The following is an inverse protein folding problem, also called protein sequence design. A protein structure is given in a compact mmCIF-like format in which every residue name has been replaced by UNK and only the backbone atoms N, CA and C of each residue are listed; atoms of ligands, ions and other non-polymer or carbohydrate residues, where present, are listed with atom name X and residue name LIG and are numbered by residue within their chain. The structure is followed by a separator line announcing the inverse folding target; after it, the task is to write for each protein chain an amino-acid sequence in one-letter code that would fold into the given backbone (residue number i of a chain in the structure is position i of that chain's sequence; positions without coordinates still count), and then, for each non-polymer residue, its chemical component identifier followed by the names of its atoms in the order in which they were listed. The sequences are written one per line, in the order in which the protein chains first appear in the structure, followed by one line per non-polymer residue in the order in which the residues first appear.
data_IF_240206955582
#
_entry.id   IF_240206955582
#
_cell.length_a   1.000
_cell.length_b   1.000
_cell.length_c   1.000
_cell.angle_alpha   90.00
_cell.angle_beta   90.00
_cell.angle_gamma   90.00
#
_symmetry.space_group_name_H-M   'P 1'
#
loop_
_entity.id
_entity.type
_entity.pdbx_description
1 polymer ?
#
# COMPACT_ATOMS: atom_id res chain seq x y z
N UNK A 1 -19.96 9.04 4.27
CA UNK A 1 -19.09 7.40 4.55
C UNK A 1 -18.86 7.04 5.56
N UNK A 2 -19.18 5.11 5.27
CA UNK A 2 -18.73 4.51 6.20
C UNK A 2 -18.43 3.08 6.16
N UNK A 3 -17.12 3.03 7.28
CA UNK A 3 -16.42 1.76 7.11
C UNK A 3 -16.92 0.77 7.31
N UNK A 4 -17.11 -0.48 6.27
CA UNK A 4 -17.55 -1.62 6.29
C UNK A 4 -16.43 -2.81 6.53
N UNK A 5 -17.00 -3.82 7.14
CA UNK A 5 -15.77 -5.21 6.65
C UNK A 5 -15.83 -5.72 5.80
N UNK A 6 -14.87 -6.53 5.05
CA UNK A 6 -14.19 -6.77 4.17
C UNK A 6 -12.62 -6.20 3.24
N UNK A 7 -12.99 -6.27 2.04
CA UNK A 7 -12.04 -5.48 0.94
C UNK A 7 -12.22 -5.65 -0.58
N UNK A 8 -11.43 -6.38 -1.55
CA UNK A 8 -11.80 -6.05 -2.95
C UNK A 8 -13.16 -7.07 -3.42
N UNK A 9 -13.78 -7.50 -2.82
CA UNK A 9 -15.10 -8.49 -3.08
C UNK A 9 -16.57 -7.49 -2.88
N UNK A 10 -16.55 -6.34 -1.62
CA UNK A 10 -17.36 -5.96 -1.38
C UNK A 10 -18.09 -4.82 -2.01
N UNK A 11 -17.81 -4.76 -3.47
CA UNK A 11 -18.17 -3.93 -4.33
C UNK A 11 -18.78 -4.63 -5.04
N UNK A 12 -20.00 -4.58 -5.49
CA UNK A 12 -20.82 -5.46 -6.47
C UNK A 12 -20.13 -5.94 -7.90
N UNK A 13 -20.25 -6.53 -8.12
CA UNK A 13 -19.84 -7.70 -9.73
C UNK A 13 -18.16 -7.96 -9.46
N UNK A 14 -17.64 -7.85 -8.39
CA UNK A 14 -16.64 -8.79 -7.74
C UNK A 14 -16.99 -9.84 -7.32
N UNK A 15 -15.84 -10.67 -8.13
CA UNK A 15 -15.38 -11.81 -7.16
C UNK A 15 -13.76 -12.01 -6.71
N UNK A 16 -13.35 -13.04 -5.78
CA UNK A 16 -12.30 -13.11 -5.54
C UNK A 16 -11.67 -14.50 -5.01
N UNK A 17 -10.63 -15.26 -5.17
CA UNK A 17 -10.52 -16.36 -5.23
C UNK A 17 -8.99 -16.14 -4.25
N UNK A 18 -8.28 -17.02 -3.35
CA UNK A 18 -7.28 -17.44 -3.08
C UNK A 18 -6.92 -18.79 -2.80
N UNK A 19 -6.12 -19.75 -3.20
CA UNK A 19 -5.24 -20.83 -3.14
C UNK A 19 -3.85 -21.28 -3.22
N UNK A 20 -3.91 -22.55 -2.56
CA UNK A 20 -2.35 -23.14 -2.40
C UNK A 20 -2.52 -23.80 -3.82
N UNK A 21 -1.69 -23.08 -4.63
CA UNK A 21 -0.75 -23.87 -6.30
C UNK A 21 0.14 -24.52 -5.73
N UNK A 22 0.93 -24.24 -4.72
CA UNK A 22 2.32 -25.07 -4.68
C UNK A 22 3.43 -24.07 -5.10
N UNK A 23 3.25 -22.58 -5.30
CA UNK A 23 4.66 -22.03 -5.82
C UNK A 23 5.42 -21.70 -4.27
N UNK A 24 5.02 -21.57 -3.27
CA UNK A 24 5.50 -21.67 -2.12
C UNK A 24 5.44 -23.18 -1.49
N UNK A 25 6.44 -23.07 -0.25
CA UNK A 25 6.39 -24.96 0.43
C UNK A 25 5.06 -25.24 1.24
N UNK A 26 4.53 -24.12 1.68
CA UNK A 26 3.14 -23.76 2.55
C UNK A 26 2.42 -22.58 2.44
N UNK A 27 1.35 -22.37 3.04
CA UNK A 27 0.51 -21.11 2.88
C UNK A 27 0.04 -20.32 1.22
N UNK A 28 -1.10 -20.20 1.59
CA UNK A 28 -1.75 -19.94 0.21
C UNK A 28 -0.51 -19.03 -1.13
N UNK A 29 -0.42 -19.10 -1.96
CA UNK A 29 0.30 -18.53 -2.86
C UNK A 29 -0.13 -18.02 -3.98
N UNK A 30 -1.37 -18.10 -4.69
CA UNK A 30 -1.80 -17.97 -6.24
C UNK A 30 -3.22 -17.15 -5.63
N UNK A 31 -4.04 -15.52 -6.28
CA UNK A 31 -5.03 -15.22 -6.00
C UNK A 31 -5.57 -14.71 -7.32
N UNK A 32 -7.12 -14.64 -7.56
CA UNK A 32 -7.46 -14.45 -8.43
C UNK A 32 -8.59 -12.80 -7.94
N UNK A 33 -8.43 -11.88 -8.23
CA UNK A 33 -9.87 -10.99 -8.59
C UNK A 33 -10.23 -10.81 -9.92
N UNK A 34 -11.66 -10.93 -9.95
CA UNK A 34 -12.27 -10.86 -11.17
C UNK A 34 -13.53 -9.59 -11.30
N UNK A 35 -13.68 -8.79 -12.38
CA UNK A 35 -15.36 -8.32 -11.90
C UNK A 35 -16.07 -9.06 -13.29
N UNK A 36 -17.47 -9.08 -13.01
CA UNK A 36 -18.27 -9.80 -14.07
C UNK A 36 -18.28 -9.56 -15.03
N UNK A 37 -17.89 -8.21 -15.04
CA UNK A 37 -18.25 -6.89 -16.73
C UNK A 37 -16.63 -6.49 -16.57
N UNK A 38 -16.44 -5.88 -18.07
CA UNK A 38 -15.37 -5.09 -17.93
C UNK A 38 -15.70 -3.72 -16.96
N UNK A 39 -14.02 -3.70 -16.24
CA UNK A 39 -13.74 -2.66 -15.52
C UNK A 39 -12.84 -1.51 -15.79
N UNK A 40 -13.03 -0.40 -15.72
CA UNK A 40 -12.65 0.89 -16.32
C UNK A 40 -11.20 0.97 -15.24
N UNK A 41 -10.01 0.43 -15.77
CA UNK A 41 -8.53 -0.08 -15.07
C UNK A 41 -7.65 1.21 -14.92
N UNK A 42 -7.03 1.48 -13.63
CA UNK A 42 -6.07 2.19 -13.43
C UNK A 42 -5.00 1.83 -12.57
N UNK A 43 -3.81 2.21 -12.78
CA UNK A 43 -2.38 1.74 -11.67
C UNK A 43 -1.23 2.69 -11.32
N UNK A 44 -1.15 2.62 -10.84
CA UNK A 44 0.61 2.99 -10.27
C UNK A 44 1.63 2.10 -10.04
N UNK A 45 2.59 2.45 -10.29
CA UNK A 45 3.48 1.11 -10.62
C UNK A 45 5.20 1.83 -10.14
N UNK A 46 6.12 0.75 -9.36
CA UNK A 46 6.83 1.19 -8.93
C UNK A 46 7.87 1.79 -9.90
N UNK A 47 8.76 3.16 -9.89
CA UNK A 47 9.79 3.65 -10.42
C UNK A 47 11.27 2.89 -10.66
N UNK A 48 11.35 1.59 -9.82
CA UNK A 48 12.60 1.46 -9.68
C UNK A 48 12.99 0.60 -11.03
N UNK A 49 13.95 0.89 -11.52
CA UNK A 49 14.93 0.58 -13.09
C UNK A 49 14.87 -0.85 -13.31
N UNK A 50 14.81 -1.79 -11.92
CA UNK A 50 15.00 -3.50 -11.91
C UNK A 50 13.30 -3.87 -12.39
N UNK A 51 12.13 -3.36 -12.85
CA UNK A 51 11.29 -3.31 -13.38
C UNK A 51 11.08 -5.11 -13.72
N UNK A 52 10.08 -5.58 -12.79
CA UNK A 52 9.42 -6.82 -13.09
C UNK A 52 8.83 -6.93 -14.54
N UNK A 53 8.79 -8.25 -14.47
CA UNK A 53 7.78 -8.54 -16.29
C UNK A 53 6.09 -8.44 -15.74
N UNK A 54 5.96 -8.73 -14.35
CA UNK A 54 4.51 -8.67 -14.02
C UNK A 54 4.35 -6.76 -14.17
N UNK A 55 5.07 -5.96 -14.06
CA UNK A 55 5.02 -4.30 -13.83
C UNK A 55 5.00 -4.06 -15.27
N UNK A 56 5.60 -4.64 -16.00
CA UNK A 56 5.83 -4.10 -17.32
C UNK A 56 5.09 -4.17 -18.26
N UNK A 57 4.43 -5.72 -18.20
CA UNK A 57 2.92 -5.79 -19.02
C UNK A 57 1.91 -5.13 -18.14
N UNK A 58 1.37 -5.19 -17.27
CA UNK A 58 0.47 -3.63 -16.16
C UNK A 58 0.91 -2.32 -16.79
N UNK A 59 1.94 -1.73 -17.36
CA UNK A 59 1.85 -0.87 -17.39
C UNK A 59 1.51 -0.68 -19.05
N UNK A 60 1.87 -1.39 -20.18
CA UNK A 60 1.33 -1.68 -21.43
C UNK A 60 -0.24 -1.87 -21.48
N UNK A 61 -0.64 -2.84 -20.68
CA UNK A 61 -2.37 -2.68 -20.79
C UNK A 61 -3.41 -1.83 -20.13
N UNK A 62 -2.36 -1.15 -18.88
CA UNK A 62 -3.04 0.02 -18.34
C UNK A 62 -2.60 1.24 -19.02
N UNK A 63 -2.30 1.56 -20.36
CA UNK A 63 -1.86 2.57 -21.19
C UNK A 63 -3.06 1.98 -22.10
N UNK A 64 -2.74 1.41 -22.50
CA UNK A 64 -3.31 0.81 -24.36
C UNK A 64 -4.89 0.29 -24.07
N UNK A 65 -5.52 -0.20 -23.05
CA UNK A 65 -6.79 -0.23 -22.73
C UNK A 65 -7.60 0.50 -21.87
N UNK A 66 -8.85 0.58 -22.13
CA UNK A 66 -9.75 1.05 -21.14
C UNK A 66 -9.63 0.30 -20.01
N UNK A 67 -10.46 -0.87 -20.08
CA UNK A 67 -11.07 -2.05 -19.26
C UNK A 67 -10.15 -3.08 -19.00
N UNK A 68 -10.10 -3.22 -17.61
CA UNK A 68 -9.70 -4.84 -17.18
C UNK A 68 -10.85 -5.82 -16.88
N UNK A 69 -10.31 -7.10 -16.54
CA UNK A 69 -11.47 -7.79 -16.34
C UNK A 69 -10.86 -8.52 -14.91
N UNK A 70 -9.77 -9.10 -14.58
CA UNK A 70 -9.03 -9.62 -13.82
C UNK A 70 -8.04 -9.11 -13.61
N UNK A 71 -7.18 -9.65 -12.38
CA UNK A 71 -6.21 -9.53 -11.49
C UNK A 71 -5.46 -10.27 -11.26
N UNK A 72 -4.72 -11.28 -11.93
CA UNK A 72 -4.22 -12.96 -10.86
C UNK A 72 -3.04 -12.55 -10.20
N UNK A 73 -2.40 -12.86 -8.95
CA UNK A 73 -1.52 -12.67 -8.46
C UNK A 73 -1.26 -13.84 -7.50
N UNK A 74 0.70 -13.76 -7.98
CA UNK A 74 1.03 -14.94 -7.20
C UNK A 74 2.42 -14.15 -6.00
N UNK A 75 2.40 -14.72 -4.96
CA UNK A 75 3.51 -14.96 -3.59
C UNK A 75 4.62 -16.15 -3.89
N UNK A 76 6.16 -15.91 -3.12
CA UNK A 76 7.13 -17.14 -3.12
C UNK A 76 8.09 -16.38 -4.33
N UNK A 77 7.45 -16.19 -5.67
CA UNK A 77 8.51 -15.29 -7.00
C UNK A 77 8.13 -14.45 -7.19
N UNK A 78 9.14 -13.71 -7.34
CA UNK A 78 8.45 -12.16 -7.97
C UNK A 78 8.57 -11.78 -9.26
N UNK A 79 9.32 -13.09 -10.06
CA UNK A 79 9.52 -13.07 -11.56
C UNK A 79 10.13 -11.60 -12.07
N UNK A 80 11.04 -11.25 -11.46
CA UNK A 80 12.00 -10.10 -11.45
C UNK A 80 13.18 -10.43 -12.13
N UNK A 81 14.43 -10.13 -12.78
CA UNK A 81 15.42 -10.45 -13.28
C UNK A 81 15.47 -11.73 -13.93
N UNK A 82 14.33 -12.03 -14.76
CA UNK A 82 14.05 -13.54 -15.64
C UNK A 82 14.45 -13.34 -16.65
N UNK A 83 14.43 -12.33 -17.57
CA UNK A 83 14.84 -12.19 -19.49
C UNK A 83 14.10 -12.69 -19.46
N UNK A 84 13.65 -12.62 -21.28
CA UNK A 84 13.10 -12.98 -21.85
C UNK A 84 11.98 -14.28 -21.87
N UNK A 85 12.30 -15.31 -20.74
CA UNK A 85 11.65 -16.46 -20.33
C UNK A 85 10.53 -16.01 -19.19
N UNK A 86 10.47 -15.15 -18.21
CA UNK A 86 9.92 -14.27 -17.38
C UNK A 86 8.99 -13.79 -18.15
N UNK A 87 8.89 -12.73 -18.68
CA UNK A 87 7.95 -12.72 -19.71
C UNK A 87 7.05 -12.95 -20.51
N UNK A 88 7.48 -14.56 -21.02
CA UNK A 88 6.83 -15.28 -21.63
C UNK A 88 5.82 -16.14 -20.70
N UNK A 89 6.64 -16.49 -19.67
CA UNK A 89 6.07 -16.96 -18.21
C UNK A 89 5.07 -16.00 -17.92
N UNK A 90 5.03 -14.69 -17.61
CA UNK A 90 3.96 -13.64 -17.30
C UNK A 90 2.71 -13.96 -18.45
N UNK A 91 3.32 -13.71 -19.42
CA UNK A 91 1.81 -14.12 -20.44
C UNK A 91 0.86 -14.98 -20.75
N UNK A 92 1.83 -16.41 -20.16
CA UNK A 92 1.24 -17.76 -19.63
C UNK A 92 0.52 -17.57 -18.38
N UNK A 93 0.83 -16.93 -17.52
CA UNK A 93 0.08 -16.85 -16.39
C UNK A 93 -1.58 -16.35 -16.69
N UNK A 94 -0.89 -14.79 -17.61
CA UNK A 94 -2.44 -14.15 -17.98
C UNK A 94 -3.36 -15.56 -18.74
N UNK A 95 -2.62 -15.99 -20.06
CA UNK A 95 -3.48 -16.94 -20.53
C UNK A 95 -4.40 -17.78 -19.85
N UNK A 96 -3.26 -18.71 -19.05
CA UNK A 96 -4.35 -19.49 -18.45
C UNK A 96 -5.74 -18.96 -17.48
N UNK A 97 -5.45 -17.89 -16.98
CA UNK A 97 -6.84 -17.02 -16.19
C UNK A 97 -7.55 -16.73 -17.54
N UNK A 98 -7.33 -15.70 -18.75
CA UNK A 98 -8.01 -15.80 -19.36
C UNK A 98 -9.08 -16.89 -20.30
N UNK A 99 -8.29 -17.99 -20.66
CA UNK A 99 -8.50 -19.17 -20.75
C UNK A 99 -9.75 -19.54 -20.08
N UNK A 100 -9.53 -19.78 -19.07
CA UNK A 100 -10.41 -20.37 -17.74
C UNK A 100 -11.49 -19.69 -17.71
N UNK A 101 -11.51 -18.12 -17.53
CA UNK A 101 -12.80 -17.42 -17.65
C UNK A 101 -13.26 -16.97 -18.61
N UNK A 102 -12.90 -17.34 -19.98
CA UNK A 102 -13.14 -17.17 -21.18
C UNK A 102 -13.20 -15.72 -21.76
N UNK A 103 -12.16 -15.10 -21.28
CA UNK A 103 -12.45 -13.33 -21.61
C UNK A 103 -10.81 -13.42 -22.23
N UNK A 104 -10.32 -11.95 -22.98
CA UNK A 104 -9.72 -12.28 -23.88
C UNK A 104 -8.20 -11.85 -22.89
N UNK A 105 -7.34 -12.08 -23.44
CA UNK A 105 -5.99 -12.01 -22.42
C UNK A 105 -5.30 -11.00 -21.97
N UNK A 106 -5.58 -9.72 -23.07
CA UNK A 106 -5.03 -8.22 -22.63
C UNK A 106 -6.16 -7.64 -21.61
N UNK A 107 -7.27 -8.29 -21.01
CA UNK A 107 -8.06 -8.07 -19.95
C UNK A 107 -7.61 -8.37 -18.79
N UNK A 108 -6.42 -9.05 -18.80
CA UNK A 108 -5.60 -9.56 -17.13
C UNK A 108 -4.40 -9.46 -16.93
N UNK A 109 -4.67 -8.49 -15.91
CA UNK A 109 -3.27 -7.80 -14.84
C UNK A 109 -3.00 -9.19 -14.03
N UNK A 110 -1.66 -8.85 -14.34
CA UNK A 110 -0.79 -9.35 -13.63
C UNK A 110 0.32 -9.01 -12.53
N UNK A 111 0.11 -9.62 -11.00
CA UNK A 111 1.24 -9.11 -10.05
C UNK A 111 1.81 -10.37 -9.54
N UNK A 112 3.39 -9.98 -9.19
CA UNK A 112 4.41 -11.23 -8.43
C UNK A 112 4.93 -10.44 -7.45
N UNK A 113 4.83 -11.59 -5.86
CA UNK A 113 6.00 -10.93 -5.09
C UNK A 113 6.54 -12.19 -4.47
N UNK A 114 7.55 -12.31 -4.10
CA UNK A 114 8.55 -12.70 -3.75
C UNK A 114 10.19 -13.20 -4.25
N UNK A 115 10.99 -14.18 -4.21
CA UNK A 115 12.65 -14.25 -4.57
C UNK A 115 12.44 -14.07 -6.18
N UNK A 116 13.64 -12.66 -6.14
CA UNK A 116 13.53 -11.84 -7.25
C UNK A 116 15.15 -12.82 -8.20
N UNK A 117 14.89 -13.33 -9.32
CA UNK A 117 15.66 -14.03 -9.92
C UNK A 117 15.61 -15.53 -9.86
N UNK A 118 14.38 -15.93 -9.80
CA UNK A 118 13.61 -17.51 -9.92
C UNK A 118 12.30 -17.31 -10.98
N UNK A 119 13.34 -18.40 -11.73
CA UNK A 119 11.85 -18.52 -13.09
C UNK A 119 10.61 -19.26 -12.02
N UNK A 120 9.41 -18.70 -12.54
CA UNK A 120 8.52 -18.66 -12.05
C UNK A 120 8.05 -20.51 -12.20
N UNK A 121 7.12 -21.33 -11.49
CA UNK A 121 6.74 -22.98 -11.71
C UNK A 121 5.62 -22.41 -12.67
N UNK A 122 5.66 -22.27 -13.77
CA UNK A 122 4.60 -22.03 -15.14
C UNK A 122 3.11 -22.98 -14.92
N UNK A 123 4.08 -24.62 -15.02
CA UNK A 123 2.98 -25.41 -14.98
C UNK A 123 1.94 -25.44 -13.60
N UNK A 124 2.39 -25.08 -12.59
CA UNK A 124 1.85 -25.25 -11.56
C UNK A 124 1.08 -24.00 -11.62
N UNK A 125 1.39 -22.94 -12.14
CA UNK A 125 0.94 -21.67 -11.88
C UNK A 125 -0.61 -21.35 -13.00
N UNK A 126 -0.38 -21.94 -13.92
CA UNK A 126 -0.87 -22.86 -15.25
C UNK A 126 -2.57 -23.69 -14.60
N UNK A 127 -1.75 -24.69 -13.57
CA UNK A 127 -3.00 -25.70 -13.42
C UNK A 127 -3.55 -24.69 -12.05
N UNK A 128 -2.97 -24.08 -11.20
CA UNK A 128 -3.31 -23.31 -10.51
C UNK A 128 -4.26 -22.11 -10.56
N UNK A 129 -4.30 -21.47 -11.66
CA UNK A 129 -4.97 -20.71 -12.53
C UNK A 129 -6.74 -21.08 -12.81
N UNK A 130 -6.52 -22.22 -13.42
CA UNK A 130 -7.78 -23.33 -13.34
C UNK A 130 -8.57 -23.58 -12.27
N UNK A 131 -7.83 -23.87 -11.11
CA UNK A 131 -8.50 -24.05 -9.75
C UNK A 131 -9.29 -22.33 -9.34
N UNK A 132 -8.49 -21.48 -9.52
CA UNK A 132 -8.68 -20.17 -9.02
C UNK A 132 -9.80 -19.81 -9.71
N UNK A 133 -9.79 -20.01 -10.90
CA UNK A 133 -11.69 -19.48 -11.40
C UNK A 133 -12.61 -20.13 -11.18
N UNK A 134 -12.78 -21.92 -10.81
CA UNK A 134 -13.52 -22.48 -10.52
C UNK A 134 -13.76 -22.13 -8.79
N UNK A 135 -12.92 -21.93 -8.27
CA UNK A 135 -13.24 -21.19 -6.47
C UNK A 135 -13.78 -20.02 -6.58
N UNK A 136 -13.84 -19.14 -7.57
CA UNK A 136 -14.69 -17.47 -7.26
C UNK A 136 -15.26 -17.55 -6.80
N UNK A 137 -15.76 -16.61 -5.50
CA UNK A 137 -16.68 -16.27 -5.22
C UNK A 137 -16.74 -15.27 -4.57
N UNK A 138 -17.90 -14.55 -4.20
CA UNK A 138 -18.35 -12.57 -3.70
C UNK A 138 -18.48 -12.74 -2.71
N UNK A 139 -18.05 -13.59 -1.93
CA UNK A 139 -18.10 -13.53 -0.64
C UNK A 139 -17.14 -13.02 -0.10
N UNK A 140 -17.09 -12.16 1.69
CA UNK A 140 -15.90 -12.05 2.05
C UNK A 140 -14.47 -13.11 2.27
N UNK A 141 -15.29 -14.13 2.22
CA UNK A 141 -14.52 -15.30 2.61
C UNK A 141 -13.38 -15.18 1.40
N UNK A 142 -13.77 -15.14 0.24
CA UNK A 142 -13.41 -14.83 -1.04
C UNK A 142 -11.79 -13.61 -1.52
N UNK A 143 -12.55 -12.36 -0.90
CA UNK A 143 -11.39 -11.77 -0.45
C UNK A 143 -10.50 -11.43 0.60
N UNK A 144 -10.71 -12.02 1.58
CA UNK A 144 -9.81 -12.75 2.60
C UNK A 144 -9.23 -13.50 2.01
N UNK A 145 -9.58 -14.68 1.27
CA UNK A 145 -8.69 -15.83 0.89
C UNK A 145 -7.45 -15.19 0.28
N UNK A 146 -8.18 -14.24 -0.79
CA UNK A 146 -7.50 -13.63 -1.61
C UNK A 146 -5.92 -12.57 -1.34
N UNK A 147 -6.41 -11.82 -0.09
CA UNK A 147 -5.61 -11.08 0.58
C UNK A 147 -4.31 -11.85 1.25
N UNK A 148 -4.94 -13.11 1.48
CA UNK A 148 -4.00 -14.42 2.19
C UNK A 148 -3.04 -14.49 1.26
N UNK A 149 -3.40 -15.28 0.34
CA UNK A 149 -2.95 -15.85 -0.53
C UNK A 149 -1.29 -14.65 -1.34
N UNK A 150 -1.78 -13.88 -0.94
CA UNK A 150 -0.29 -12.73 -1.74
C UNK A 150 0.73 -12.46 -0.45
N UNK A 151 0.23 -12.86 0.69
CA UNK A 151 1.32 -12.25 1.66
C UNK A 151 2.62 -13.40 1.66
N UNK A 152 3.41 -12.53 2.12
CA UNK A 152 5.03 -13.19 1.74
C UNK A 152 5.39 -13.43 3.45
N UNK A 153 6.17 -12.41 4.02
CA UNK A 153 6.51 -12.26 5.50
C UNK A 153 5.48 -11.18 6.57
N UNK A 154 4.65 -10.76 5.74
CA UNK A 154 3.15 -10.35 6.36
C UNK A 154 2.29 -11.28 7.67
N UNK A 155 2.25 -10.97 8.74
CA UNK A 155 1.61 -11.65 9.87
C UNK A 155 0.26 -11.77 9.54
N UNK A 156 -0.62 -10.72 9.26
CA UNK A 156 -1.83 -10.67 9.12
C UNK A 156 -1.97 -9.87 7.42
N UNK A 157 -3.38 -10.38 7.12
CA UNK A 157 -3.60 -9.79 5.69
C UNK A 157 -4.84 -8.72 6.04
N UNK A 158 -4.26 -8.00 5.04
CA UNK A 158 -4.91 -6.47 5.36
C UNK A 158 -5.71 -6.08 4.27
N UNK A 159 -6.90 -6.03 4.19
CA UNK A 159 -8.50 -5.47 3.93
C UNK A 159 -9.13 -4.22 4.52
N UNK A 160 -9.43 -3.81 3.60
CA UNK A 160 -10.28 -2.32 3.61
C UNK A 160 -11.55 -1.77 3.20
N UNK A 161 -12.71 -1.64 3.50
CA UNK A 161 -13.56 -1.00 2.74
C UNK A 161 -14.77 0.08 2.93
N UNK A 162 -15.33 0.83 2.69
CA UNK A 162 -16.02 1.95 2.99
C UNK A 162 -17.42 1.94 1.50
N UNK A 163 -17.75 2.51 2.14
CA UNK A 163 -19.82 2.65 1.16
C UNK A 163 -19.96 4.51 1.27
N UNK A 164 -20.21 4.89 0.12
CA UNK A 164 -19.77 6.72 0.28
C UNK A 164 -21.32 6.86 -0.39
N UNK A 165 -21.84 8.28 -0.69
CA UNK A 165 -22.67 8.48 -1.63
C UNK A 165 -22.41 9.26 -3.07
N UNK A 166 -22.82 8.50 -4.58
CA UNK A 166 -22.64 9.64 -5.18
C UNK A 166 -24.60 9.93 -5.91
N UNK A 167 -24.46 11.03 -5.61
CA UNK A 167 -26.26 11.76 -5.40
C UNK A 167 -26.86 10.94 -4.32
N UNK A 168 -27.70 10.21 -4.78
CA UNK A 168 -28.56 9.21 -4.23
C UNK A 168 -28.57 7.85 -3.98
N UNK A 169 -27.48 7.83 -4.52
CA UNK A 169 -26.38 6.20 -5.78
C UNK A 169 -25.25 5.75 -4.06
N UNK A 170 -25.86 4.73 -3.30
CA UNK A 170 -24.75 3.89 -2.88
C UNK A 170 -23.45 3.15 -3.51
N UNK A 171 -22.63 3.49 -3.33
CA UNK A 171 -21.24 3.17 -4.10
C UNK A 171 -20.37 2.66 -3.00
N UNK A 172 -19.43 1.55 -3.10
CA UNK A 172 -18.85 0.82 -2.07
C UNK A 172 -17.34 0.58 -2.92
N UNK A 173 -16.74 1.16 -2.34
CA UNK A 173 -15.25 0.56 -2.83
C UNK A 173 -14.59 -0.07 -1.23
N UNK A 174 -13.24 -1.63 -2.23
CA UNK A 174 -12.71 -2.06 -1.06
C UNK A 174 -11.43 -2.07 -1.81
N UNK A 175 -10.38 -2.88 -0.91
CA UNK A 175 -9.16 -3.10 -1.37
C UNK A 175 -8.71 -4.05 -0.06
N UNK A 176 -7.38 -4.80 -1.09
CA UNK A 176 -6.61 -5.32 -0.18
C UNK A 176 -4.65 -4.67 -0.42
N UNK A 177 -3.94 -4.96 0.32
CA UNK A 177 -2.47 -4.83 0.05
C UNK A 177 -2.22 -6.17 0.85
N UNK A 178 -0.26 -6.26 0.40
CA UNK A 178 0.20 -6.72 1.13
C UNK A 178 2.11 -6.15 1.24
N UNK A 179 2.59 -6.24 2.43
CA UNK A 179 3.72 -5.16 2.54
C UNK A 179 4.28 -5.57 3.80
N UNK A 180 5.28 -6.00 4.09
CA UNK A 180 5.59 -5.80 5.36
C UNK A 180 7.52 -5.51 5.26
N UNK A 181 8.12 -6.18 4.56
CA UNK A 181 9.63 -5.62 4.26
C UNK A 181 9.73 -5.50 2.54
N UNK A 182 11.00 -4.41 2.31
CA UNK A 182 11.43 -4.04 0.86
C UNK A 182 10.22 -3.07 0.98
N UNK A 183 10.01 -1.93 1.41
CA UNK A 183 8.76 -1.03 1.77
C UNK A 183 9.23 0.25 1.61
N UNK A 184 9.92 0.79 0.72
CA UNK A 184 9.88 2.55 0.59
C UNK A 184 9.14 2.74 -0.79
N UNK A 185 7.56 2.94 -0.91
CA UNK A 185 7.04 3.53 -1.90
C UNK A 185 7.58 5.02 -2.52
N UNK A 186 8.06 4.77 -4.18
CA UNK A 186 8.17 6.06 -4.95
C UNK A 186 7.40 5.80 -5.99
N UNK A 187 5.69 5.81 -5.59
CA UNK A 187 4.81 5.21 -6.91
C UNK A 187 4.58 3.65 -6.48
N UNK A 188 4.68 3.09 -5.58
CA UNK A 188 4.11 2.57 -5.01
C UNK A 188 5.34 1.32 -4.38
N UNK A 189 4.99 0.62 -3.02
CA UNK A 189 5.91 -0.33 -2.54
C UNK A 189 4.96 -1.29 -1.77
N UNK A 190 4.77 -2.18 -2.64
CA UNK A 190 3.70 -2.91 -2.04
C UNK A 190 3.33 -3.77 -3.54
N UNK A 191 2.15 -4.82 -3.34
CA UNK A 191 1.21 -5.45 -4.23
C UNK A 191 -0.05 -4.80 -3.77
N UNK A 192 -1.22 -4.30 -4.38
CA UNK A 192 -2.44 -3.93 -3.87
C UNK A 192 -3.49 -4.28 -5.26
N UNK A 193 -4.52 -4.21 -4.53
CA UNK A 193 -5.55 -4.35 -5.65
C UNK A 193 -6.74 -3.10 -5.03
N UNK A 194 -7.50 -2.30 -5.44
CA UNK A 194 -8.98 -1.61 -5.11
C UNK A 194 -10.09 -2.10 -6.08
N UNK A 195 -11.02 -2.14 -5.51
CA UNK A 195 -12.24 -2.42 -6.25
C UNK A 195 -13.55 -1.39 -5.78
N UNK A 196 -14.26 -1.00 -6.55
CA UNK A 196 -15.10 0.10 -6.88
C UNK A 196 -16.11 -0.51 -8.04
N UNK A 197 -17.66 -0.47 -7.60
CA UNK A 197 -18.53 -0.79 -8.42
C UNK A 197 -19.17 0.99 -8.66
N UNK A 198 -18.45 1.81 -9.04
CA UNK A 198 -18.30 3.17 -8.97
C UNK A 198 -18.32 3.41 -10.83
N UNK A 199 -19.35 3.79 -11.62
CA UNK A 199 -19.25 4.20 -12.79
C UNK A 199 -18.32 5.48 -13.07
N UNK A 200 -17.38 6.04 -13.53
CA UNK A 200 -16.47 6.88 -13.92
C UNK A 200 -15.27 6.34 -14.73
N UNK A 201 -14.63 7.88 -15.79
CA UNK A 201 -14.10 7.81 -16.84
C UNK A 201 -12.32 7.33 -16.30
N UNK A 202 -11.88 6.42 -17.62
CA UNK A 202 -10.72 6.08 -17.38
C UNK A 202 -9.86 7.23 -16.69
N UNK A 203 -9.56 8.54 -17.38
CA UNK A 203 -8.67 9.63 -17.39
C UNK A 203 -9.17 10.02 -15.77
N UNK A 204 -10.02 9.99 -15.14
CA UNK A 204 -10.41 10.51 -13.84
C UNK A 204 -10.00 9.60 -12.58
N UNK A 205 -10.40 8.01 -13.16
CA UNK A 205 -9.81 7.36 -12.17
C UNK A 205 -8.30 7.17 -11.95
N UNK A 206 -7.56 7.42 -13.26
CA UNK A 206 -6.24 7.47 -13.22
C UNK A 206 -5.47 8.76 -12.56
N UNK A 207 -6.30 9.71 -12.76
CA UNK A 207 -5.95 10.80 -11.70
C UNK A 207 -6.15 10.60 -10.41
N UNK A 208 -7.22 10.03 -10.04
CA UNK A 208 -7.66 10.19 -8.65
C UNK A 208 -6.63 8.98 -8.13
N UNK A 209 -6.42 7.91 -8.94
CA UNK A 209 -5.34 7.34 -7.88
C UNK A 209 -3.99 7.53 -8.15
N UNK A 210 -3.20 8.56 -9.26
CA UNK A 210 -1.99 9.11 -9.54
C UNK A 210 -1.84 10.25 -8.16
N UNK A 211 -2.78 10.99 -7.67
CA UNK A 211 -2.70 11.83 -6.67
C UNK A 211 -2.69 11.22 -5.68
N UNK A 212 -3.72 10.33 -5.35
CA UNK A 212 -3.87 9.89 -3.98
C UNK A 212 -2.73 9.16 -3.33
N UNK A 213 -1.88 8.24 -4.58
CA UNK A 213 -0.69 7.46 -3.24
C UNK A 213 0.37 8.46 -3.66
N UNK A 214 0.27 9.03 -3.48
CA UNK A 214 1.40 10.51 -3.32
C UNK A 214 1.30 10.77 -1.73
N UNK A 215 -0.15 10.90 -1.07
CA UNK A 215 -0.44 10.86 0.27
C UNK A 215 -0.98 9.60 0.93
N UNK A 216 -1.02 8.65 0.76
CA UNK A 216 -1.06 7.32 1.19
C UNK A 216 -0.14 6.71 0.79
N UNK A 217 0.29 5.90 -0.05
CA UNK A 217 1.38 4.61 0.03
C UNK A 217 3.23 5.16 0.01
N UNK A 218 2.70 6.30 -0.83
CA UNK A 218 4.45 6.82 -0.64
C UNK A 218 4.81 7.97 0.58
N UNK A 219 4.10 7.57 1.52
CA UNK A 219 4.07 8.33 2.46
C UNK A 219 4.59 7.35 3.40
N UNK A 220 4.47 5.62 3.48
CA UNK A 220 4.75 4.68 4.20
C UNK A 220 6.47 4.56 3.82
N UNK A 221 7.07 4.12 4.78
CA UNK A 221 8.56 3.44 4.62
C UNK A 221 9.31 2.55 6.18
N UNK A 222 9.29 1.43 5.98
CA UNK A 222 9.57 -0.03 6.75
C UNK A 222 11.09 0.24 6.41
N UNK A 223 11.82 0.29 5.53
CA UNK A 223 13.27 -0.25 5.57
C UNK A 223 14.24 1.01 4.79
N UNK A 224 13.60 1.54 3.57
CA UNK A 224 13.79 2.56 2.26
C UNK A 224 14.08 1.63 1.10
N UNK A 225 13.97 0.64 1.16
CA UNK A 225 14.17 -0.36 -0.40
C UNK A 225 12.66 -0.41 -0.99
N UNK A 226 12.95 0.60 -2.32
CA UNK A 226 12.18 0.39 -3.13
C UNK A 226 11.85 -0.85 -4.08
N UNK A 227 10.75 -1.56 -3.80
CA UNK A 227 11.11 -3.01 -4.70
C UNK A 227 10.52 -2.65 -6.29
N UNK A 228 10.85 -3.72 -6.80
CA UNK A 228 11.42 -4.13 -8.09
C UNK A 228 9.83 -4.52 -8.96
N UNK A 229 8.79 -4.90 -7.90
CA UNK A 229 7.47 -5.21 -8.14
C UNK A 229 6.05 -4.13 -7.82
N UNK A 230 6.53 -3.29 -7.40
CA UNK A 230 5.63 -2.70 -6.95
C UNK A 230 4.19 -1.66 -8.16
N UNK A 231 2.82 -2.20 -7.90
CA UNK A 231 1.95 -2.25 -8.40
C UNK A 231 0.43 -2.19 -7.28
N UNK A 232 -0.20 -0.89 -7.48
CA UNK A 232 -1.49 -0.67 -6.97
C UNK A 232 -1.99 -1.02 -8.27
N UNK A 233 -3.05 -1.49 -8.24
CA UNK A 233 -4.29 -1.77 -9.06
C UNK A 233 -5.58 -1.29 -9.20
N UNK A 234 -6.34 -0.36 -9.42
CA UNK A 234 -7.83 -0.16 -9.60
C UNK A 234 -8.91 -0.46 -10.42
N UNK A 235 -9.89 -1.24 -10.40
CA UNK A 235 -10.80 -1.42 -10.89
C UNK A 235 -12.48 -1.42 -10.61
N UNK A 236 -12.52 -0.30 -11.84
CA UNK A 236 -14.20 0.43 -11.52
C UNK A 236 -15.11 -0.08 -12.17
N UNK A 237 -16.13 -0.79 -12.00
CA UNK A 237 -16.98 -1.99 -12.54
C UNK A 237 -18.22 -1.25 -13.27
N UNK A 238 -18.93 0.02 -12.52
CA UNK A 238 -19.82 1.00 -12.78
C UNK A 238 -21.30 -0.12 -12.25
N UNK A 239 -21.05 -1.38 -11.91
CA UNK A 239 -22.57 -1.71 -11.29
C UNK A 239 -23.44 -1.12 -10.42
N UNK A 240 -22.60 -0.02 -9.77
CA UNK A 240 -23.44 0.59 -8.40
C UNK A 240 -24.98 1.89 -8.92
N UNK A 241 -24.58 1.87 -10.50
CA UNK A 241 -25.56 2.41 -11.26
C UNK A 241 -25.45 3.96 -10.81
N UNK A 242 -24.34 3.97 -10.51
CA UNK A 242 -24.61 5.99 -10.56
C UNK A 242 -24.43 6.40 -11.94
N UNK A 243 -24.46 7.54 -12.15
CA UNK A 243 -24.43 8.10 -13.16
C UNK A 243 -22.98 8.70 -13.73
N UNK A 244 -22.05 8.40 -14.67
CA UNK A 244 -20.60 8.26 -15.04
C UNK A 244 -19.99 9.28 -14.37
N UNK A 245 -18.81 9.54 -13.69
CA UNK A 245 -17.90 10.66 -13.26
C UNK A 245 -17.34 10.90 -14.57
N UNK A 246 -17.59 12.07 -15.38
CA UNK A 246 -16.71 12.79 -16.25
C UNK A 246 -15.93 14.35 -16.17
N UNK A 247 -16.88 14.48 -15.45
CA UNK A 247 -15.67 15.95 -14.50
C UNK A 247 -15.29 15.82 -13.30
N UNK A 248 -14.43 16.69 -12.71
CA UNK A 248 -13.84 16.92 -11.19
C UNK A 248 -15.12 17.84 -10.84
N UNK A 249 -16.28 17.05 -10.14
CA UNK A 249 -17.21 17.65 -9.60
C UNK A 249 -17.23 17.00 -7.86
N UNK A 250 -18.16 17.32 -7.53
CA UNK A 250 -18.13 17.00 -5.97
C UNK A 250 -18.31 15.24 -5.99
N UNK A 251 -19.06 14.56 -6.45
CA UNK A 251 -18.91 13.46 -6.78
C UNK A 251 -17.54 12.82 -7.24
N UNK A 252 -17.03 13.14 -7.94
CA UNK A 252 -15.57 12.85 -8.11
C UNK A 252 -14.70 13.40 -7.15
N UNK A 253 -14.70 14.39 -5.86
CA UNK A 253 -14.11 14.88 -4.89
C UNK A 253 -14.28 13.81 -3.65
N UNK A 254 -15.71 13.41 -3.55
CA UNK A 254 -15.97 12.18 -3.06
C UNK A 254 -15.60 10.61 -2.84
N UNK A 255 -15.26 10.44 -4.39
CA UNK A 255 -14.77 9.52 -4.69
C UNK A 255 -13.18 9.46 -4.06
N UNK A 256 -12.78 10.60 -4.35
CA UNK A 256 -11.09 10.88 -3.79
C UNK A 256 -11.30 10.84 -2.35
N UNK A 257 -12.14 11.52 -2.00
CA UNK A 257 -12.45 11.35 -0.22
C UNK A 257 -12.09 9.78 0.12
N UNK A 258 -12.64 8.85 -0.49
CA UNK A 258 -12.98 7.08 -0.05
C UNK A 258 -12.00 6.26 -0.36
N UNK A 259 -11.18 6.84 -1.50
CA UNK A 259 -10.33 6.53 -1.90
C UNK A 259 -8.86 6.83 -1.14
N UNK A 260 -8.75 7.67 -0.89
CA UNK A 260 -7.98 8.38 -0.18
C UNK A 260 -7.55 7.53 2.02
N UNK A 261 -9.19 7.40 2.04
CA UNK A 261 -9.19 6.73 3.11
C UNK A 261 -9.14 5.17 3.12
N UNK A 262 -9.83 4.27 2.07
CA UNK A 262 -9.00 3.08 1.94
C UNK A 262 -7.01 2.74 1.89
N UNK A 263 -6.82 3.97 0.74
CA UNK A 263 -5.62 3.56 0.61
C UNK A 263 -4.69 3.65 2.41
N UNK A 264 -5.04 4.66 2.77
CA UNK A 264 -4.28 5.23 3.73
C UNK A 264 -4.49 4.11 4.84
N UNK A 265 -6.11 3.50 5.14
CA UNK A 265 -6.37 2.72 6.46
C UNK A 265 -5.11 1.41 5.48
N UNK A 266 -5.02 0.89 4.71
CA UNK A 266 -4.22 0.17 3.65
C UNK A 266 -2.59 0.24 4.00
N UNK A 267 -2.00 1.55 4.03
CA UNK A 267 -0.38 2.10 3.85
C UNK A 267 -0.63 1.75 5.93
N UNK A 268 -1.25 2.22 6.37
CA UNK A 268 -1.28 1.98 8.05
C UNK A 268 -0.40 0.64 8.31
N UNK A 269 -1.73 -0.16 8.08
CA UNK A 269 -1.81 -1.35 8.38
C UNK A 269 0.19 -1.91 7.18
N UNK A 270 0.21 -1.45 6.51
CA UNK A 270 1.59 -2.10 6.04
C UNK A 270 2.61 -1.75 7.05
N UNK A 271 2.69 -0.19 7.43
CA UNK A 271 3.57 0.44 8.73
C UNK A 271 3.86 -0.56 9.47
N UNK A 272 2.44 -0.43 9.88
CA UNK A 272 2.07 -1.39 11.24
C UNK A 272 2.58 -2.94 11.51
N UNK A 273 2.78 -3.59 10.53
CA UNK A 273 3.18 -4.74 10.03
C UNK A 273 4.50 -5.14 9.32
N UNK A 274 5.59 -4.10 9.73
CA UNK A 274 6.79 -3.74 8.87
C UNK A 274 7.35 -5.23 9.85
N UNK A 275 8.31 -6.01 8.98
CA UNK A 275 9.03 -7.03 9.50
C UNK A 275 9.84 -6.69 10.63
N UNK A 276 8.92 -7.57 11.56
CA UNK A 276 9.76 -7.24 12.90
C UNK A 276 9.30 -6.34 13.93
N UNK A 277 8.52 -5.45 13.21
CA UNK A 277 8.11 -4.24 13.85
C UNK A 277 6.84 -4.27 15.56
N UNK A 278 7.39 -3.44 16.24
CA UNK A 278 6.35 -4.09 17.44
C UNK A 278 5.36 -2.65 17.83
N UNK A 279 5.51 -1.49 16.54
CA UNK A 279 5.22 -0.39 16.82
C UNK A 279 4.49 0.24 15.61
N UNK A 280 3.61 0.44 15.58
CA UNK A 280 3.35 1.85 14.31
C UNK A 280 3.91 3.26 14.71
N UNK A 281 4.63 3.77 13.59
CA UNK A 281 5.06 4.92 14.22
C UNK A 281 4.84 6.19 12.84
N UNK A 282 4.01 6.90 13.85
CA UNK A 282 3.45 8.07 12.51
C UNK A 282 4.26 9.47 12.89
N UNK A 283 4.66 10.18 11.70
CA UNK A 283 5.02 11.56 12.16
C UNK A 283 4.59 12.42 10.76
N UNK A 284 4.00 13.70 11.72
CA UNK A 284 3.64 14.95 10.76
C UNK A 284 4.19 15.75 10.96
N UNK A 285 4.49 16.72 10.15
CA UNK A 285 4.87 17.91 9.88
C UNK A 285 4.04 19.02 9.46
N UNK A 286 3.73 19.93 10.34
CA UNK A 286 3.40 21.10 10.44
C UNK A 286 3.81 22.20 9.92
N UNK A 287 3.23 23.22 9.28
CA UNK A 287 3.63 24.78 9.14
C UNK A 287 4.68 24.83 8.11
N UNK A 288 4.65 23.64 7.33
CA UNK A 288 5.71 23.88 5.80
C UNK A 288 5.35 25.29 4.86
N UNK A 289 6.34 25.59 4.32
CA UNK A 289 5.88 26.80 2.92
C UNK A 289 5.43 26.11 1.88
N UNK A 290 5.60 24.41 1.76
CA UNK A 290 5.03 23.89 0.51
C UNK A 290 4.95 22.75 1.16
N UNK A 291 4.36 21.44 -0.32
CA UNK A 291 3.81 20.19 0.54
C UNK A 291 4.93 19.31 0.67
N UNK A 292 6.00 19.75 -0.99
CA UNK A 292 7.33 18.70 -0.67
C UNK A 292 8.01 19.21 0.73
N UNK A 293 8.26 20.14 1.33
CA UNK A 293 8.99 20.54 2.38
C UNK A 293 8.67 19.37 3.37
N UNK A 294 7.03 19.65 3.88
CA UNK A 294 6.34 18.60 4.88
C UNK A 294 6.61 17.04 4.70
N UNK A 295 6.89 16.84 3.05
CA UNK A 295 6.97 15.32 2.64
C UNK A 295 8.36 15.11 2.98
N UNK A 296 9.13 16.03 2.98
CA UNK A 296 10.43 15.99 3.11
C UNK A 296 11.07 15.43 4.14
N UNK A 297 10.56 16.57 5.09
CA UNK A 297 10.63 15.87 6.97
C UNK A 297 9.71 15.10 7.47
N UNK A 298 8.82 14.87 7.41
CA UNK A 298 8.32 13.66 7.50
C UNK A 298 8.86 13.00 7.47
N UNK A 299 9.00 12.34 6.40
CA UNK A 299 9.67 11.04 5.18
C UNK A 299 11.39 10.44 5.87
N UNK A 300 12.14 11.57 5.77
CA UNK A 300 13.09 11.96 6.63
C UNK A 300 13.20 11.10 8.00
N UNK A 301 12.42 11.95 9.03
CA UNK A 301 11.87 11.17 10.30
C UNK A 301 12.06 9.87 10.38
N UNK A 302 10.82 9.22 9.62
CA UNK A 302 10.16 7.75 9.64
C UNK A 302 11.15 7.20 9.45
N UNK A 303 12.66 7.34 8.42
CA UNK A 303 13.34 6.70 7.86
C UNK A 303 14.92 6.34 8.64
N UNK A 304 14.76 7.53 9.74
CA UNK A 304 15.83 7.28 10.50
C UNK A 304 16.11 6.45 11.37
N UNK A 305 17.08 5.56 11.16
CA UNK A 305 17.72 4.03 11.56
C UNK A 305 17.89 4.66 13.35
N UNK A 306 18.11 5.96 13.93
CA UNK A 306 18.68 6.28 15.30
C UNK A 306 16.77 6.52 15.28
N UNK A 307 15.68 7.32 14.73
CA UNK A 307 14.63 7.64 15.13
C UNK A 307 13.76 6.21 15.43
N UNK A 308 14.06 5.55 14.61
CA UNK A 308 13.47 3.83 14.70
C UNK A 308 13.98 3.28 15.73
N UNK A 309 15.27 3.41 15.89
CA UNK A 309 15.73 2.61 17.31
C UNK A 309 15.01 3.00 18.81
N UNK A 310 14.91 4.67 18.41
CA UNK A 310 14.46 4.83 19.82
C UNK A 310 12.80 4.87 20.04
N UNK A 311 12.15 4.89 19.13
CA UNK A 311 11.10 4.46 18.69
C UNK A 311 10.49 2.99 19.62
N UNK A 312 11.74 1.86 19.00
CA UNK A 312 11.96 0.81 19.68
C UNK A 312 12.08 0.76 21.21
N UNK A 313 12.89 2.04 21.67
CA UNK A 313 13.23 1.80 23.18
C UNK A 313 12.54 2.60 23.88
N UNK A 314 11.30 2.74 23.40
CA UNK A 314 11.01 3.80 24.26
C UNK A 314 11.58 5.04 24.72
N UNK A 315 12.65 5.20 23.91
CA UNK A 315 13.56 6.81 24.23
C UNK A 315 12.77 7.93 23.78
N UNK A 316 12.23 9.05 24.39
CA UNK A 316 12.23 10.50 23.87
C UNK A 316 12.96 11.10 23.39
N UNK A 317 13.77 10.75 22.31
CA UNK A 317 14.87 11.26 22.02
C UNK A 317 14.61 12.09 21.02
N UNK A 318 14.25 13.46 21.24
CA UNK A 318 13.84 14.21 20.48
C UNK A 318 14.96 15.00 19.59
N UNK A 319 16.04 15.16 19.78
CA UNK A 319 17.28 15.32 19.23
C UNK A 319 17.70 14.53 18.39
N UNK A 320 17.31 13.33 18.05
CA UNK A 320 17.38 12.36 16.74
C UNK A 320 16.34 12.56 15.49
N UNK A 321 15.28 12.82 16.18
CA UNK A 321 14.08 13.93 15.20
C UNK A 321 14.25 14.91 14.59
N UNK A 322 15.07 16.07 15.29
CA UNK A 322 15.56 17.07 14.90
C UNK A 322 16.46 16.99 14.16
N UNK A 323 17.45 15.84 14.16
CA UNK A 323 19.00 15.90 13.59
C UNK A 323 18.28 15.21 12.07
N UNK A 324 17.36 14.23 12.16
CA UNK A 324 16.31 13.57 10.82
C UNK A 324 16.02 14.64 10.06
N UNK A 325 15.44 15.62 10.51
CA UNK A 325 14.96 17.25 10.30
C UNK A 325 16.31 17.77 9.58
N UNK A 326 16.82 18.32 9.87
CA UNK A 326 18.23 18.90 9.45
C UNK A 326 18.92 18.28 8.43
N UNK A 327 19.07 16.82 8.00
CA UNK A 327 19.66 16.27 7.48
C UNK A 327 18.55 15.70 5.93
N UNK A 328 17.15 16.32 5.93
CA UNK A 328 16.58 16.04 5.04
C UNK A 328 15.88 16.67 3.46
N UNK A 329 17.11 17.22 3.59
CA UNK A 329 17.77 18.18 2.18
C UNK A 329 16.53 19.32 1.27
N UNK A 330 15.94 19.65 3.23
CA UNK A 330 15.23 21.02 2.65
C UNK A 330 15.70 21.93 3.92
N UNK A 331 15.48 23.47 3.74
CA UNK A 331 15.93 24.07 4.51
C UNK A 331 14.47 24.44 5.78
N UNK A 332 14.96 24.61 6.72
CA UNK A 332 14.00 25.26 8.13
C UNK A 332 14.42 25.96 9.40
N UNK A 333 13.95 26.53 9.90
CA UNK A 333 14.69 27.67 10.94
C UNK A 333 14.47 26.53 12.21
N UNK A 334 15.46 25.83 13.01
CA UNK A 334 15.37 24.55 13.79
C UNK A 334 14.96 25.23 14.97
N UNK A 335 15.16 26.81 15.32
CA UNK A 335 15.21 27.12 16.18
C UNK A 335 13.75 27.58 16.52
N UNK A 336 12.76 27.67 15.64
CA UNK A 336 11.27 27.64 15.63
C UNK A 336 10.46 26.47 15.51
N UNK A 337 10.99 25.28 16.11
CA UNK A 337 10.04 24.26 15.95
C UNK A 337 9.58 23.59 17.26
N UNK A 338 8.81 23.37 17.19
CA UNK A 338 7.89 22.62 18.38
C UNK A 338 7.74 21.10 17.57
N UNK A 339 8.04 20.75 18.55
CA UNK A 339 8.08 18.89 18.81
C UNK A 339 7.53 18.42 19.76
N UNK A 340 6.33 17.44 19.09
CA UNK A 340 5.24 16.75 20.78
C UNK A 340 5.78 15.13 20.09
N UNK A 341 5.27 14.18 21.04
CA UNK A 341 4.81 12.68 20.72
C UNK A 341 3.54 12.72 21.65
N UNK A 342 3.06 11.94 20.83
CA UNK A 342 1.36 11.11 21.32
C UNK A 342 1.12 10.10 20.78
N UNK A 343 0.30 9.36 21.94
CA UNK A 343 -0.69 8.09 21.77
C UNK A 343 -1.72 7.97 22.68
N UNK A 344 -2.21 7.07 22.55
CA UNK A 344 -3.85 6.41 23.61
C UNK A 344 -3.17 7.17 24.91
N UNK A 345 -1.47 6.75 25.60
CA UNK A 345 -2.01 7.29 26.87
C UNK A 345 -1.51 8.78 27.33
N UNK A 346 -1.81 9.85 25.84
CA UNK A 346 -1.39 11.19 26.29
C UNK A 346 -0.05 11.74 25.32
N UNK A 347 -0.51 13.28 25.06
CA UNK A 347 0.16 13.96 24.63
C UNK A 347 1.21 14.77 25.13
N UNK A 348 2.56 15.04 24.89
CA UNK A 348 4.14 16.19 25.48
C UNK A 348 4.23 16.71 24.78
N UNK A 349 4.73 17.85 24.53
CA UNK A 349 5.40 18.76 23.72
C UNK A 349 7.15 18.06 24.48
N UNK A 350 8.14 17.67 23.29
CA UNK A 350 9.23 17.66 24.16
C UNK A 350 10.28 19.29 23.47
N UNK A 351 9.89 19.57 22.53
CA UNK A 351 10.59 21.15 21.81
C UNK A 351 9.85 21.63 21.65
N UNK A 352 9.86 23.40 22.29
CA UNK A 352 10.03 24.58 21.97
C UNK A 352 11.10 25.23 21.36
N UNK A 353 10.53 26.06 20.22
CA UNK A 353 11.58 26.99 19.78
C UNK A 353 12.75 26.40 19.88
N UNK A 354 13.38 25.27 19.09
CA UNK A 354 14.18 23.87 19.12
C UNK A 354 14.83 23.87 20.03
N UNK A 355 14.00 24.21 21.47
CA UNK A 355 14.88 24.21 22.91
C UNK A 355 14.10 22.86 23.68
N UNK A 356 14.85 21.83 24.00
CA UNK A 356 13.79 21.57 25.00
C UNK A 356 13.45 21.91 26.24
N UNK A 357 11.95 21.06 26.50
CA UNK A 357 10.87 21.80 27.62
C UNK A 357 11.55 20.80 28.83
N UNK A 358 10.97 21.51 30.21
CA UNK A 358 11.12 20.41 31.26
C UNK A 358 9.98 19.50 31.12
N UNK A 359 9.98 18.28 30.28
CA UNK A 359 9.07 17.66 29.81
C UNK A 359 9.24 16.37 30.70
N UNK A 360 8.49 15.52 31.04
CA UNK A 360 8.37 13.91 32.55
C UNK A 360 8.90 13.16 31.53
N UNK A 361 10.29 12.52 32.00
CA UNK A 361 10.40 11.67 31.13
C UNK A 361 9.83 9.77 30.85
N UNK A 362 9.48 9.66 32.51
CA UNK A 362 8.43 8.82 32.83
C UNK A 362 7.53 8.68 31.99
N UNK A 363 6.42 9.65 32.25
CA UNK A 363 5.70 10.17 31.02
C UNK A 363 6.02 9.45 29.29
N UNK A 364 6.62 10.35 28.93
CA UNK A 364 7.18 10.53 27.80
C UNK A 364 7.54 8.28 27.72
N UNK A 365 8.33 7.88 28.26
CA UNK A 365 8.49 6.34 28.03
C UNK A 365 6.81 5.85 28.18
N UNK A 366 5.66 5.75 28.93
CA UNK A 366 4.52 5.15 28.92
C UNK A 366 3.59 5.96 27.64
N UNK A 367 3.84 6.90 26.93
CA UNK A 367 3.19 7.07 25.40
C UNK A 367 4.13 6.55 24.83
N UNK A 368 5.44 6.47 24.69
CA UNK A 368 6.39 5.59 23.50
C UNK A 368 6.03 3.67 23.72
N UNK A 369 5.74 3.60 25.07
CA UNK A 369 5.30 2.53 25.38
C UNK A 369 4.20 1.70 24.35
N UNK A 370 3.17 2.63 24.10
CA UNK A 370 2.46 2.41 23.13
C UNK A 370 2.40 1.58 21.81
N UNK A 371 1.25 0.73 20.83
CA UNK A 371 1.48 -0.12 19.84
C UNK A 371 1.53 0.93 18.90
N UNK A 372 0.98 2.53 18.72
CA UNK A 372 0.72 3.39 17.73
C UNK A 372 1.46 4.43 18.65
N UNK A 373 2.71 5.25 17.92
CA UNK A 373 2.96 6.28 18.48
C UNK A 373 3.39 7.43 17.31
N UNK A 374 2.91 9.01 17.39
CA UNK A 374 2.91 10.06 16.82
C UNK A 374 4.14 10.77 17.63
N UNK A 375 5.09 11.18 16.51
CA UNK A 375 5.99 12.75 16.64
C UNK A 375 4.82 13.76 15.63
N UNK A 376 5.28 15.09 15.83
CA UNK A 376 4.80 15.79 15.54
C UNK A 376 5.41 16.90 15.37
N UNK A 377 5.46 17.52 14.49
CA UNK A 377 6.46 18.85 14.37
C UNK A 377 5.92 19.81 13.69
N UNK A 378 6.03 21.26 14.35
CA UNK A 378 5.57 22.62 13.90
C UNK A 378 6.82 23.39 13.54
N UNK A 379 7.32 23.75 12.07
CA UNK A 379 8.19 24.60 11.83
C UNK A 379 7.82 26.07 11.48
N UNK A 380 6.24 26.31 11.52
CA UNK A 380 5.83 27.82 11.82
C UNK A 380 6.74 28.32 10.46
N UNK A 381 6.68 27.55 9.40
CA UNK A 381 6.83 28.39 7.97
C UNK A 381 5.43 28.43 6.93
N UNK A 382 4.60 28.30 7.49
CA UNK A 382 3.59 28.42 6.30
C UNK A 382 2.51 27.55 6.36
N UNK A 383 1.55 26.94 6.00
CA UNK A 383 -0.03 26.43 6.00
C UNK A 383 0.29 25.04 5.55
N UNK A 384 1.41 24.65 5.16
CA UNK A 384 1.04 23.08 4.31
C UNK A 384 1.70 22.16 5.48
N UNK A 385 1.17 20.61 5.29
CA UNK A 385 1.22 19.81 6.26
C UNK A 385 1.30 18.26 5.45
N UNK A 386 1.95 17.28 5.97
CA UNK A 386 2.54 15.94 5.72
C UNK A 386 2.43 14.78 6.71
N UNK A 387 1.59 13.87 6.51
CA UNK A 387 1.73 12.59 7.35
C UNK A 387 2.90 11.24 6.78
N UNK A 388 3.61 10.90 7.09
CA UNK A 388 4.44 9.52 7.00
C UNK A 388 3.84 8.88 7.80
N UNK A 389 4.35 7.55 7.65
CA UNK A 389 3.99 6.30 8.00
C UNK A 389 5.28 5.68 8.45
N UNK A 390 6.01 4.99 9.32
CA UNK A 390 6.73 3.54 9.35
C UNK A 390 6.19 3.16 10.25
N UNK A 391 7.56 1.74 11.29
CA UNK A 391 7.77 1.68 11.73
C UNK A 391 8.80 1.46 13.46
N UNK A 392 9.16 0.97 14.10
CA UNK A 392 10.07 0.80 14.92
C UNK A 392 11.75 -0.12 14.25
N UNK A 393 12.97 -0.13 14.29
CA UNK A 393 13.46 -1.02 14.07
C UNK A 393 14.14 -1.99 15.23
N UNK A 394 14.08 -3.18 15.30
CA UNK A 394 14.40 -4.33 15.76
C UNK A 394 14.88 -5.32 15.49
N UNK A 395 15.61 -5.91 16.96
CA UNK A 395 16.17 -7.28 16.23
C UNK A 395 15.61 -8.24 15.34
N UNK A 396 14.49 -8.53 15.33
CA UNK A 396 13.42 -9.70 14.10
C UNK A 396 13.57 -8.85 13.25
N UNK A 397 14.12 -7.21 12.72
CA UNK A 397 13.97 -7.45 11.57
C UNK A 397 15.27 -8.22 10.70
N UNK A 398 16.53 -7.46 11.35
CA UNK A 398 17.95 -8.41 11.50
C UNK A 398 17.85 -9.76 11.22
N UNK A 399 17.38 -10.30 12.02
CA UNK A 399 16.84 -11.90 11.86
C UNK A 399 16.39 -12.44 10.61
N UNK A 400 14.98 -11.96 10.62
CA UNK A 400 14.20 -12.31 9.44
C UNK A 400 15.07 -11.81 8.55
N UNK A 401 15.98 -10.86 7.88
CA UNK A 401 16.58 -10.65 6.89
C UNK A 401 18.08 -11.24 6.83
N UNK A 402 18.24 -11.51 7.38
CA UNK A 402 19.66 -12.22 7.94
C UNK A 402 19.18 -13.53 7.26
N UNK A 403 18.60 -14.18 7.92
CA UNK A 403 18.18 -16.02 7.80
C UNK A 403 17.34 -15.78 6.50
N UNK A 404 17.01 -15.05 5.41
CA UNK A 404 15.73 -15.19 4.99
C UNK A 404 16.00 -16.20 3.83
N UNK A 405 17.21 -16.80 3.05
CA UNK A 405 17.22 -17.59 2.04
C UNK A 405 18.30 -19.20 2.76
N UNK A 406 18.49 -19.32 4.29
CA UNK A 406 19.36 -19.85 4.62
C UNK A 406 18.08 -21.18 5.17
#
# INVERSE_FOLDING_TARGET
MNKIEGGVTVAQGFKAAGIYAGIKKKKKDMALIYSTVPAVSAGTFTTNLVKAAPVLWDLKLIKERETAQAVVLNSGVANACTGEEGEKNNYKMALAVANALNIPVETVLTASTGVIGQQMPIKVIEEGSKILADSLEDSLIGGLLAAEAIMTTDTYAKECAVTFQIGDTTVTLGGMAKGSGMIHPNMATMLGVVTTDLAITKELLQEALSADVKDSFNMVSVDRDTSTNDSLILLANGQAGNPVITEKNEDYLTFCKALHFVTTELAKKMAADGEGANKLFECIVYGAKDKEQAVSLSKSIITSNLVKTAICGNDANWGRILCAMGYAGVEFDPYKVDLFIESSAGKLKLVEDGMATAYDEEFATKILSQKEVRASADIKMGNYSATAWGCDLTYDYIKINGDYRS
#
